data_IF_861873872016
#
_entry.id   IF_861873872016
#
_cell.length_a   1.000
_cell.length_b   1.000
_cell.length_c   1.000
_cell.angle_alpha   90.00
_cell.angle_beta   90.00
_cell.angle_gamma   90.00
#
_symmetry.space_group_name_H-M   'P 1'
#
loop_
_entity.id
_entity.type
_entity.pdbx_description
1 polymer ?
#
# COMPACT_ATOMS: atom_id res chain seq x y z
N UNK A 1 -24.12 -8.38 -8.34
CA UNK A 1 -25.13 -8.42 -9.87
C UNK A 1 -24.18 -8.13 -11.20
N UNK A 2 -23.62 -6.69 -10.66
CA UNK A 2 -22.80 -5.66 -11.61
C UNK A 2 -21.92 -6.62 -11.76
N UNK A 3 -20.75 -6.49 -11.02
CA UNK A 3 -19.62 -7.44 -10.47
C UNK A 3 -19.58 -9.08 -11.27
N UNK A 4 -20.64 -9.53 -11.11
CA UNK A 4 -20.90 -11.15 -11.83
C UNK A 4 -20.74 -11.06 -13.39
N UNK A 5 -21.68 -10.02 -14.39
CA UNK A 5 -21.64 -9.77 -15.38
C UNK A 5 -19.77 -9.72 -16.22
N UNK A 6 -19.51 -8.61 -15.49
CA UNK A 6 -17.70 -8.74 -15.45
C UNK A 6 -16.88 -9.72 -15.63
N UNK A 7 -17.09 -10.26 -14.33
CA UNK A 7 -16.75 -11.92 -14.09
C UNK A 7 -16.90 -12.18 -15.16
N UNK A 8 -18.36 -12.61 -15.47
CA UNK A 8 -18.38 -13.45 -16.55
C UNK A 8 -17.93 -13.30 -17.97
N UNK A 9 -18.06 -12.07 -18.26
CA UNK A 9 -17.00 -10.82 -19.72
C UNK A 9 -15.44 -11.43 -19.36
N UNK A 10 -14.77 -11.83 -18.60
CA UNK A 10 -13.52 -12.06 -18.58
C UNK A 10 -13.02 -13.14 -18.18
N UNK A 11 -14.11 -14.10 -18.33
CA UNK A 11 -13.88 -15.10 -17.69
C UNK A 11 -13.12 -15.64 -16.02
N UNK A 12 -13.40 -15.17 -15.12
CA UNK A 12 -12.89 -14.77 -14.08
C UNK A 12 -13.81 -15.63 -12.99
N UNK A 13 -14.83 -15.99 -13.19
CA UNK A 13 -15.84 -16.81 -12.30
C UNK A 13 -15.75 -18.39 -12.44
N UNK A 14 -15.72 -18.80 -11.30
CA UNK A 14 -16.04 -20.39 -11.08
C UNK A 14 -17.08 -21.13 -11.96
N UNK A 15 -17.04 -22.41 -12.61
CA UNK A 15 -17.83 -23.06 -13.67
C UNK A 15 -19.54 -23.16 -13.54
N UNK A 16 -20.11 -23.07 -11.30
CA UNK A 16 -20.82 -22.74 -11.32
C UNK A 16 -21.46 -21.88 -11.36
N UNK A 17 -20.76 -20.29 -11.18
CA UNK A 17 -21.24 -19.33 -11.01
C UNK A 17 -21.41 -18.66 -12.90
N UNK A 18 -20.68 -19.35 -13.83
CA UNK A 18 -20.97 -19.04 -14.94
C UNK A 18 -21.84 -19.80 -15.38
N UNK A 19 -22.27 -20.43 -15.26
CA UNK A 19 -23.53 -21.89 -15.39
C UNK A 19 -25.13 -20.64 -15.05
N UNK A 20 -24.63 -19.91 -13.43
CA UNK A 20 -25.86 -19.36 -13.05
C UNK A 20 -26.24 -17.64 -13.59
N UNK A 21 -25.50 -17.38 -14.05
CA UNK A 21 -24.99 -16.30 -14.84
C UNK A 21 -25.52 -16.08 -16.31
N UNK A 22 -24.77 -17.16 -16.75
CA UNK A 22 -25.97 -17.57 -18.35
C UNK A 22 -27.13 -17.93 -18.69
N UNK A 23 -26.95 -18.66 -17.67
CA UNK A 23 -28.97 -18.71 -16.85
C UNK A 23 -29.78 -17.36 -16.79
N UNK A 24 -29.25 -16.53 -16.10
CA UNK A 24 -29.79 -15.56 -15.69
C UNK A 24 -30.05 -14.74 -17.12
N UNK A 25 -29.17 -14.66 -18.00
CA UNK A 25 -28.61 -13.99 -18.90
C UNK A 25 -29.67 -14.29 -20.56
N UNK A 26 -30.29 -15.59 -20.10
CA UNK A 26 -31.05 -16.20 -20.83
C UNK A 26 -32.90 -15.86 -20.56
N UNK A 27 -33.02 -15.11 -19.09
CA UNK A 27 -34.05 -15.26 -18.64
C UNK A 27 -34.61 -13.65 -19.01
N UNK A 28 -33.89 -12.68 -18.09
CA UNK A 28 -33.77 -11.43 -17.91
C UNK A 28 -33.27 -10.43 -19.24
N UNK A 29 -34.14 -10.06 -20.43
CA UNK A 29 -33.41 -8.81 -21.04
C UNK A 29 -32.83 -7.28 -20.63
N UNK A 30 -33.29 -6.85 -19.25
CA UNK A 30 -32.36 -6.45 -18.46
C UNK A 30 -31.22 -6.28 -18.11
N UNK A 31 -30.53 -7.35 -17.83
CA UNK A 31 -29.27 -8.40 -17.86
C UNK A 31 -28.58 -8.32 -18.89
N UNK A 32 -29.02 -8.20 -20.09
CA UNK A 32 -28.56 -8.72 -21.51
C UNK A 32 -27.98 -7.06 -21.95
N UNK A 33 -28.73 -6.15 -21.68
CA UNK A 33 -28.72 -4.37 -21.90
C UNK A 33 -27.50 -4.49 -20.81
N UNK A 34 -27.41 -5.26 -19.46
CA UNK A 34 -26.12 -4.38 -19.20
C UNK A 34 -24.77 -4.90 -19.40
N UNK A 35 -24.93 -6.15 -19.74
CA UNK A 35 -24.03 -6.66 -20.69
C UNK A 35 -23.31 -5.99 -21.77
N UNK A 36 -24.07 -5.71 -22.41
CA UNK A 36 -23.69 -4.60 -23.53
C UNK A 36 -23.33 -3.56 -23.33
N UNK A 37 -23.70 -2.83 -22.50
CA UNK A 37 -23.24 -1.74 -21.62
C UNK A 37 -21.86 -1.66 -21.10
N UNK A 38 -21.47 -3.01 -20.41
CA UNK A 38 -20.33 -2.97 -19.81
C UNK A 38 -19.29 -3.58 -21.44
N UNK A 39 -19.81 -4.55 -22.44
CA UNK A 39 -19.02 -4.72 -23.27
C UNK A 39 -18.84 -3.44 -24.19
N UNK A 40 -19.63 -2.49 -24.43
CA UNK A 40 -18.96 -1.46 -24.98
C UNK A 40 -18.29 -0.51 -24.69
N UNK A 41 -18.17 -0.75 -23.21
CA UNK A 41 -17.16 0.10 -22.17
C UNK A 41 -15.65 -0.29 -22.48
N UNK A 42 -15.64 -1.38 -22.91
CA UNK A 42 -14.47 -2.24 -22.51
C UNK A 42 -13.93 -2.53 -23.92
N UNK A 43 -14.62 -1.98 -25.10
CA UNK A 43 -14.58 -2.28 -26.11
C UNK A 43 -13.34 -0.88 -26.41
N UNK A 44 -12.87 -0.19 -25.98
CA UNK A 44 -11.63 0.86 -26.45
C UNK A 44 -10.52 0.30 -25.79
N UNK A 45 -10.65 -0.85 -24.59
CA UNK A 45 -9.51 -1.27 -24.29
C UNK A 45 -9.03 -2.56 -25.01
N UNK A 46 -9.82 -3.19 -25.93
CA UNK A 46 -9.52 -4.23 -26.53
C UNK A 46 -8.87 -2.98 -28.01
N UNK A 47 -9.57 -2.21 -28.70
CA UNK A 47 -9.15 -1.95 -29.70
C UNK A 47 -7.61 -1.30 -29.27
N UNK A 48 -6.92 -1.13 -28.25
CA UNK A 48 -5.42 -0.88 -28.04
C UNK A 48 -4.87 -1.82 -27.48
N UNK A 49 -5.53 -2.94 -27.49
CA UNK A 49 -4.67 -4.14 -27.54
C UNK A 49 -3.65 -4.37 -28.07
N UNK A 50 -2.41 -4.32 -27.74
CA UNK A 50 -1.22 -4.60 -28.64
C UNK A 50 -0.81 -6.29 -28.11
N UNK A 51 -1.31 -7.27 -29.26
CA UNK A 51 -1.06 -8.55 -29.35
C UNK A 51 0.31 -8.86 -28.27
N UNK A 52 0.72 -9.42 -27.40
CA UNK A 52 2.25 -10.07 -26.88
C UNK A 52 2.78 -10.69 -28.08
N UNK A 53 3.83 -10.26 -28.24
CA UNK A 53 5.16 -11.06 -29.32
C UNK A 53 4.44 -12.52 -29.52
N UNK A 54 4.26 -12.75 -30.50
CA UNK A 54 4.12 -14.38 -31.16
C UNK A 54 4.94 -15.74 -30.01
N UNK A 55 4.40 -16.36 -29.43
CA UNK A 55 4.97 -17.39 -28.44
C UNK A 55 6.03 -18.14 -29.48
N UNK A 56 7.47 -18.33 -28.79
CA UNK A 56 8.36 -19.11 -29.42
C UNK A 56 7.93 -20.38 -30.69
N UNK A 57 8.41 -20.69 -31.99
CA UNK A 57 7.86 -21.78 -32.46
C UNK A 57 8.11 -23.10 -31.67
N UNK A 58 8.95 -23.05 -30.78
CA UNK A 58 9.56 -24.30 -30.01
C UNK A 58 8.44 -24.48 -29.15
N UNK A 59 8.08 -23.94 -28.38
CA UNK A 59 6.84 -23.47 -27.23
C UNK A 59 6.14 -24.70 -27.15
N UNK A 60 5.22 -24.93 -28.11
CA UNK A 60 4.51 -26.15 -27.69
C UNK A 60 4.83 -27.23 -27.52
N UNK A 61 6.04 -27.87 -28.77
CA UNK A 61 6.80 -29.02 -28.42
C UNK A 61 7.48 -29.33 -27.26
N UNK A 62 8.04 -28.40 -26.67
CA UNK A 62 8.35 -28.16 -25.04
C UNK A 62 7.32 -28.62 -24.22
N UNK A 63 6.41 -27.81 -24.06
CA UNK A 63 5.30 -27.93 -23.14
C UNK A 63 4.36 -29.45 -23.50
N UNK A 64 4.46 -30.10 -24.48
CA UNK A 64 3.83 -31.18 -24.94
C UNK A 64 4.50 -32.51 -24.42
N UNK A 65 6.23 -32.07 -24.85
CA UNK A 65 7.32 -33.21 -24.22
C UNK A 65 7.51 -32.84 -22.24
N UNK A 66 6.94 -31.96 -22.27
CA UNK A 66 6.96 -31.64 -19.92
C UNK A 66 5.59 -32.19 -19.90
N UNK A 67 4.49 -32.95 -20.54
CA UNK A 67 3.74 -33.54 -20.08
C UNK A 67 3.57 -34.70 -19.49
N UNK A 68 2.88 -34.72 -18.35
CA UNK A 68 2.93 -36.63 -17.70
C UNK A 68 1.96 -37.19 -18.78
N UNK A 69 2.69 -38.43 -19.23
CA UNK A 69 1.99 -39.33 -19.80
C UNK A 69 0.27 -39.64 -19.47
N UNK A 70 -0.60 -39.26 -20.70
CA UNK A 70 -1.81 -39.50 -20.70
C UNK A 70 -1.91 -41.11 -20.45
N UNK A 71 -2.90 -41.09 -19.25
CA UNK A 71 -3.22 -41.98 -18.68
C UNK A 71 -4.31 -43.40 -19.61
N UNK A 72 -3.55 -44.99 -19.91
CA UNK A 72 -4.24 -45.43 -20.57
C UNK A 72 -5.63 -45.38 -20.95
N UNK A 73 -6.44 -45.50 -21.66
CA UNK A 73 -8.04 -46.10 -22.07
C UNK A 73 -8.72 -46.65 -20.92
N UNK A 74 -9.33 -46.55 -19.82
CA UNK A 74 -9.49 -48.35 -19.46
C UNK A 74 -9.29 -47.60 -17.32
N UNK A 75 -8.30 -47.23 -17.34
CA UNK A 75 -8.21 -46.44 -16.06
C UNK A 75 -8.93 -44.99 -15.79
N UNK A 76 -10.11 -45.08 -15.16
CA UNK A 76 -11.22 -43.88 -14.43
C UNK A 76 -10.30 -42.96 -13.51
N UNK A 77 -10.59 -42.12 -13.58
CA UNK A 77 -9.60 -41.42 -12.34
C UNK A 77 -10.65 -41.28 -11.53
N UNK A 78 -11.24 -41.87 -10.55
CA UNK A 78 -11.86 -41.46 -9.52
C UNK A 78 -11.43 -40.37 -8.78
N UNK A 79 -11.50 -39.02 -9.26
CA UNK A 79 -11.97 -37.97 -8.15
C UNK A 79 -12.36 -37.84 -6.99
N UNK A 80 -11.67 -38.09 -5.84
CA UNK A 80 -12.48 -37.95 -5.26
C UNK A 80 -13.40 -36.79 -4.85
N UNK A 81 -14.62 -36.69 -5.27
CA UNK A 81 -15.70 -36.06 -5.21
C UNK A 81 -16.34 -35.67 -3.67
N UNK A 82 -15.62 -35.26 -2.59
CA UNK A 82 -15.67 -35.07 -1.00
C UNK A 82 -17.22 -34.89 -1.03
N UNK A 83 -18.42 -35.36 -0.03
CA UNK A 83 -19.39 -35.15 -0.52
C UNK A 83 -19.59 -35.14 0.96
N UNK A 84 -20.35 -34.44 1.68
CA UNK A 84 -20.07 -34.21 3.40
C UNK A 84 -21.21 -35.05 4.06
N UNK A 85 -22.15 -36.00 3.35
CA UNK A 85 -22.97 -36.84 4.57
C UNK A 85 -22.80 -38.13 3.48
N UNK A 86 -22.22 -39.18 4.58
CA UNK A 86 -22.91 -40.63 5.27
C UNK A 86 -21.54 -41.37 3.99
N UNK A 87 -20.53 -41.55 4.87
CA UNK A 87 -20.48 -43.37 5.28
C UNK A 87 -19.32 -43.25 5.71
N UNK A 88 -19.47 -43.90 6.94
CA UNK A 88 -18.12 -44.75 7.23
C UNK A 88 -18.06 -45.99 6.85
N UNK A 89 -16.67 -45.73 6.15
CA UNK A 89 -15.97 -46.53 5.31
C UNK A 89 -15.25 -47.40 6.31
N UNK A 90 -15.75 -48.59 6.29
CA UNK A 90 -15.26 -49.82 7.31
C UNK A 90 -13.93 -49.91 6.64
N UNK A 91 -12.76 -48.99 7.06
CA UNK A 91 -11.72 -49.85 6.63
C UNK A 91 -11.33 -51.26 7.03
N UNK A 92 -11.06 -51.74 5.54
CA UNK A 92 -10.42 -53.40 5.99
C UNK A 92 -9.56 -53.95 7.02
N UNK A 93 -9.91 -54.24 8.08
CA UNK A 93 -9.13 -54.45 9.41
C UNK A 93 -8.17 -55.43 8.45
N UNK A 94 -6.49 -54.61 8.45
CA UNK A 94 -5.64 -55.46 8.21
C UNK A 94 -5.56 -55.52 9.88
N UNK A 95 -5.46 -56.96 9.83
CA UNK A 95 -5.21 -57.78 11.23
C UNK A 95 -4.23 -58.09 11.35
N UNK A 96 -2.95 -56.70 11.32
CA UNK A 96 -1.97 -56.88 11.92
C UNK A 96 -1.79 -56.86 13.50
N UNK A 97 -1.75 -58.00 13.73
CA UNK A 97 -1.47 -58.23 15.22
C UNK A 97 -0.30 -57.26 15.54
N UNK A 98 -0.82 -56.09 16.04
CA UNK A 98 -0.36 -55.54 16.76
C UNK A 98 -0.05 -55.75 18.60
N UNK A 99 1.09 -56.49 18.49
CA UNK A 99 1.09 -57.18 19.97
C UNK A 99 1.66 -56.21 20.96
N UNK A 100 0.44 -55.62 21.97
CA UNK A 100 0.33 -54.82 23.50
C UNK A 100 1.40 -54.62 23.76
N UNK A 101 2.27 -55.93 23.89
CA UNK A 101 3.70 -55.51 24.47
C UNK A 101 4.89 -55.27 23.88
N UNK A 102 4.74 -54.02 22.67
CA UNK A 102 5.43 -53.74 22.32
C UNK A 102 5.50 -52.34 22.72
N UNK A 103 5.95 -52.20 24.08
CA UNK A 103 6.25 -50.70 24.42
C UNK A 103 7.29 -49.93 23.27
N UNK A 104 6.61 -48.68 23.00
CA UNK A 104 7.11 -48.22 21.43
C UNK A 104 8.35 -47.72 22.37
N UNK A 105 9.40 -47.93 22.99
CA UNK A 105 10.75 -47.42 23.09
C UNK A 105 11.11 -46.03 22.16
N UNK A 106 10.32 -45.01 22.20
CA UNK A 106 10.67 -43.79 21.82
C UNK A 106 12.29 -43.60 22.05
N UNK A 107 12.90 -43.70 21.05
CA UNK A 107 14.31 -43.80 20.91
C UNK A 107 14.45 -42.28 21.54
N UNK A 108 15.88 -41.86 21.98
CA UNK A 108 16.45 -40.44 21.89
C UNK A 108 16.53 -40.00 20.70
N UNK A 109 16.65 -40.84 19.36
CA UNK A 109 16.85 -40.32 18.20
C UNK A 109 15.96 -40.12 17.16
N UNK A 110 14.59 -40.90 17.90
CA UNK A 110 12.86 -40.23 17.33
C UNK A 110 13.10 -38.65 17.76
N UNK A 111 13.20 -38.37 19.24
CA UNK A 111 13.84 -37.02 19.35
C UNK A 111 14.39 -35.97 18.53
N UNK A 112 15.49 -36.65 18.49
CA UNK A 112 16.67 -35.71 17.77
C UNK A 112 15.87 -35.79 16.37
N UNK A 113 15.59 -36.55 15.25
CA UNK A 113 14.85 -36.82 14.38
C UNK A 113 13.77 -35.52 14.00
N UNK A 114 13.07 -35.56 15.41
CA UNK A 114 11.81 -34.33 14.97
C UNK A 114 12.17 -33.33 15.19
N UNK A 115 13.31 -32.99 16.32
CA UNK A 115 13.93 -31.67 16.67
C UNK A 115 13.91 -31.38 15.94
N UNK A 116 15.17 -32.12 14.83
CA UNK A 116 15.78 -31.33 13.54
C UNK A 116 14.60 -31.06 12.31
N UNK A 117 13.68 -31.99 12.14
CA UNK A 117 12.75 -32.19 10.91
C UNK A 117 11.70 -29.55 11.61
N UNK A 118 12.02 -30.25 12.90
CA UNK A 118 10.81 -29.18 12.98
C UNK A 118 12.00 -27.63 12.87
N UNK A 119 13.45 -27.49 13.76
CA UNK A 119 14.28 -26.71 12.92
C UNK A 119 14.11 -26.53 11.73
N UNK A 120 14.23 -27.39 10.75
CA UNK A 120 14.30 -27.11 9.66
C UNK A 120 12.98 -26.40 8.71
N UNK A 121 11.95 -26.87 9.40
CA UNK A 121 10.46 -25.75 8.83
C UNK A 121 10.39 -24.84 9.17
N UNK A 122 11.13 -24.40 10.50
CA UNK A 122 10.95 -23.17 11.51
C UNK A 122 12.10 -22.17 10.45
N UNK A 123 13.29 -22.82 10.08
CA UNK A 123 13.74 -22.17 9.37
C UNK A 123 13.97 -21.86 7.91
N UNK A 124 12.66 -22.46 7.67
CA UNK A 124 11.97 -21.79 5.86
C UNK A 124 11.00 -21.44 6.00
N UNK A 125 10.15 -21.35 7.16
CA UNK A 125 8.91 -20.35 7.76
C UNK A 125 8.96 -19.06 8.34
N UNK A 126 10.25 -18.95 8.93
CA UNK A 126 10.14 -17.59 9.53
C UNK A 126 10.85 -16.56 8.66
N UNK A 127 11.59 -16.75 7.64
CA UNK A 127 11.80 -15.63 6.81
C UNK A 127 11.04 -15.74 5.74
N UNK A 128 10.04 -16.66 5.52
CA UNK A 128 8.90 -15.81 4.63
C UNK A 128 7.71 -15.32 5.00
N UNK A 129 7.47 -15.63 6.48
CA UNK A 129 6.35 -14.89 7.80
C UNK A 129 6.90 -13.68 7.61
N UNK A 130 8.17 -13.03 7.48
CA UNK A 130 8.84 -12.11 7.98
C UNK A 130 8.74 -10.87 6.57
N UNK A 131 9.17 -11.81 5.41
CA UNK A 131 9.14 -11.11 4.37
C UNK A 131 7.09 -10.71 4.19
N UNK A 132 6.67 -11.50 4.28
CA UNK A 132 5.44 -11.47 4.31
C UNK A 132 4.73 -10.40 4.50
N UNK A 133 5.50 -10.43 6.27
CA UNK A 133 4.90 -8.78 7.04
C UNK A 133 5.13 -7.72 6.44
N UNK A 134 6.56 -7.75 5.91
CA UNK A 134 6.67 -6.07 5.69
C UNK A 134 6.61 -6.16 4.30
N UNK A 135 6.25 -6.90 3.60
CA UNK A 135 5.33 -6.38 2.14
C UNK A 135 3.72 -6.25 2.13
N UNK A 136 3.16 -6.57 3.47
CA UNK A 136 1.82 -6.24 3.70
C UNK A 136 1.54 -4.67 4.54
N UNK A 137 2.71 -4.28 5.21
CA UNK A 137 3.11 -3.38 5.91
C UNK A 137 3.42 -2.31 4.89
N UNK A 138 4.54 -2.67 3.62
CA UNK A 138 4.82 -1.35 2.67
C UNK A 138 3.19 -0.91 1.68
N UNK A 139 2.66 -2.32 1.52
CA UNK A 139 1.35 -1.80 0.80
C UNK A 139 0.19 -1.14 1.32
N UNK A 140 0.10 -1.45 2.58
CA UNK A 140 -1.08 -0.82 3.66
C UNK A 140 -0.52 0.36 3.47
N UNK A 141 0.90 0.63 3.87
CA UNK A 141 1.45 2.50 3.64
C UNK A 141 1.29 3.05 2.04
N UNK A 142 1.61 2.05 0.74
CA UNK A 142 0.78 2.97 -0.17
C UNK A 142 -0.11 3.10 -0.45
N UNK A 143 -1.35 2.00 -0.05
CA UNK A 143 -2.64 2.65 -0.22
C UNK A 143 -3.09 3.60 0.57
N UNK A 144 -2.97 3.77 1.63
CA UNK A 144 -2.47 5.39 2.49
C UNK A 144 -2.50 6.28 1.67
N UNK A 145 -0.85 6.13 1.22
CA UNK A 145 -0.86 7.37 0.35
C UNK A 145 -1.62 7.57 -1.21
N UNK A 146 -2.04 6.57 -1.72
CA UNK A 146 -3.28 6.88 -2.28
C UNK A 146 -4.41 7.59 -2.18
N UNK A 147 -4.98 7.20 -0.67
CA UNK A 147 -6.00 7.38 -0.41
C UNK A 147 -5.73 9.38 -0.07
N UNK A 148 -4.69 9.50 0.58
CA UNK A 148 -3.91 11.04 0.61
C UNK A 148 -3.80 11.65 -0.86
N UNK A 149 -3.33 10.92 -2.14
CA UNK A 149 -3.60 11.54 -3.37
C UNK A 149 -4.67 11.99 -4.00
N UNK A 150 -5.92 10.95 -3.53
CA UNK A 150 -7.11 11.24 -3.93
C UNK A 150 -8.03 12.30 -3.11
N UNK A 151 -7.41 12.33 -1.83
CA UNK A 151 -7.91 13.54 -1.32
C UNK A 151 -7.52 15.04 -1.58
N UNK A 152 -6.15 14.90 -1.69
CA UNK A 152 -5.16 16.08 -2.31
C UNK A 152 -5.83 16.43 -3.71
N UNK A 153 -5.85 15.88 -4.58
CA UNK A 153 -6.52 15.85 -5.88
C UNK A 153 -8.35 16.65 -5.95
N UNK A 154 -8.66 15.73 -4.81
CA UNK A 154 -10.00 16.49 -4.64
C UNK A 154 -10.39 17.96 -3.98
N UNK A 155 -8.97 18.53 -3.31
CA UNK A 155 -8.72 19.34 -2.76
C UNK A 155 -8.28 20.53 -4.05
N UNK A 156 -7.81 19.89 -4.41
CA UNK A 156 -6.94 21.11 -5.75
C UNK A 156 -8.31 21.29 -6.32
N UNK A 157 -9.36 20.30 -6.90
CA UNK A 157 -10.31 20.54 -7.97
C UNK A 157 -11.65 21.88 -6.82
N UNK A 158 -10.90 21.66 -5.99
CA UNK A 158 -12.18 22.67 -5.63
C UNK A 158 -11.53 24.36 -4.96
N UNK A 159 -10.06 24.31 -5.46
CA UNK A 159 -9.35 25.52 -5.62
C UNK A 159 -9.12 26.15 -6.71
N UNK A 160 -9.22 27.01 -6.50
CA UNK A 160 -9.62 28.19 -7.60
C UNK A 160 -8.96 28.20 -8.62
N UNK A 161 -6.71 28.04 -8.05
CA UNK A 161 -5.34 28.13 -8.32
C UNK A 161 -5.37 26.62 -8.61
N UNK A 162 -5.85 25.56 -8.65
CA UNK A 162 -5.48 24.62 -8.39
C UNK A 162 -3.98 23.79 -7.99
N UNK A 163 -4.13 24.88 -6.58
CA UNK A 163 -2.72 24.16 -5.77
C UNK A 163 -3.36 23.39 -4.38
N UNK A 164 -2.10 22.92 -4.23
CA UNK A 164 -2.03 21.85 -3.21
C UNK A 164 -2.11 22.64 -1.61
N UNK A 165 -2.85 22.10 -0.33
CA UNK A 165 -2.75 22.91 0.67
C UNK A 165 -1.85 23.58 1.48
N UNK A 166 -2.00 24.87 1.30
CA UNK A 166 -0.75 25.45 1.28
C UNK A 166 0.15 25.16 2.61
N UNK A 167 1.14 25.61 3.15
CA UNK A 167 1.98 25.89 3.99
C UNK A 167 2.22 27.18 4.30
N UNK A 168 1.53 27.91 5.66
CA UNK A 168 2.08 29.09 5.64
C UNK A 168 3.96 29.15 5.64
N UNK A 169 4.18 30.60 5.37
CA UNK A 169 5.39 30.92 5.30
C UNK A 169 5.53 31.17 6.94
N UNK A 170 4.84 31.48 7.46
CA UNK A 170 5.25 31.86 9.02
C UNK A 170 3.73 31.82 9.53
N UNK A 171 3.75 31.57 11.10
CA UNK A 171 2.83 31.46 11.86
C UNK A 171 2.60 30.32 12.68
N UNK A 172 1.25 30.09 12.90
CA UNK A 172 0.88 28.90 13.59
C UNK A 172 0.58 27.49 12.51
N UNK A 173 0.43 28.21 11.17
CA UNK A 173 0.64 27.45 9.92
C UNK A 173 1.62 26.79 9.43
N UNK A 174 2.99 27.50 9.73
CA UNK A 174 3.95 27.32 9.35
C UNK A 174 4.35 25.56 9.37
N UNK A 175 4.04 24.80 8.91
CA UNK A 175 4.82 23.36 9.22
C UNK A 175 3.73 22.46 7.98
N UNK A 176 4.71 21.32 7.54
CA UNK A 176 4.35 20.28 6.46
C UNK A 176 3.18 19.61 7.07
N UNK A 177 2.80 19.40 8.59
CA UNK A 177 1.59 18.23 8.53
C UNK A 177 0.46 19.21 8.65
N UNK A 178 0.49 20.45 8.50
CA UNK A 178 -0.90 21.47 8.44
C UNK A 178 -1.88 20.78 6.53
N UNK A 179 -0.82 20.11 6.02
CA UNK A 179 -2.56 19.62 5.07
C UNK A 179 -3.16 18.58 5.61
N UNK A 180 -2.92 18.28 6.58
CA UNK A 180 -3.97 16.97 7.46
C UNK A 180 -4.60 17.88 7.60
N UNK A 181 -4.88 18.89 8.78
CA UNK A 181 -5.80 19.46 9.26
C UNK A 181 -6.48 20.26 8.11
N UNK A 182 -5.82 20.79 6.71
CA UNK A 182 -6.57 21.27 5.86
C UNK A 182 -7.64 20.38 4.99
N UNK A 183 -7.24 19.58 4.89
CA UNK A 183 -7.65 18.17 4.06
C UNK A 183 -9.03 17.85 5.28
N UNK A 184 -8.89 17.80 6.81
CA UNK A 184 -9.95 17.81 7.76
C UNK A 184 -11.02 18.63 7.28
N UNK A 185 -10.94 19.76 7.44
CA UNK A 185 -11.43 20.70 7.61
C UNK A 185 -12.31 20.98 6.22
N UNK A 186 -11.26 20.50 4.95
CA UNK A 186 -12.14 20.47 3.67
C UNK A 186 -13.12 19.06 3.81
N UNK A 187 -13.12 18.36 5.06
CA UNK A 187 -13.85 17.10 4.70
C UNK A 187 -13.73 15.85 3.73
N UNK A 188 -12.33 15.98 3.69
CA UNK A 188 -11.79 14.29 2.56
C UNK A 188 -11.20 14.22 3.29
N UNK A 189 -10.54 13.87 4.74
CA UNK A 189 -10.01 12.99 5.49
C UNK A 189 -11.51 12.00 5.89
N UNK A 190 -11.62 10.72 5.36
CA UNK A 190 -12.14 9.83 5.61
C UNK A 190 -12.25 8.98 6.99
N UNK A 191 -10.40 8.71 7.20
CA UNK A 191 -10.01 8.24 8.27
C UNK A 191 -8.72 8.97 8.71
N UNK A 192 -8.80 9.46 9.98
CA UNK A 192 -7.74 10.65 10.58
C UNK A 192 -6.74 9.08 11.04
N UNK A 193 -7.05 8.03 11.70
CA UNK A 193 -6.00 7.06 12.12
C UNK A 193 -5.09 6.66 10.80
N UNK A 194 -5.26 6.84 9.30
CA UNK A 194 -4.76 6.12 8.51
C UNK A 194 -3.63 7.10 8.45
N UNK A 195 -2.86 8.30 8.96
CA UNK A 195 -1.68 9.02 9.23
C UNK A 195 -0.80 8.53 9.77
N UNK A 196 -0.89 7.16 10.50
CA UNK A 196 0.03 6.28 11.31
C UNK A 196 0.53 4.84 10.09
N UNK A 197 1.79 5.48 9.88
CA UNK A 197 2.47 4.30 8.54
C UNK A 197 2.40 2.60 9.77
N UNK A 198 1.69 1.75 9.27
CA UNK A 198 1.34 0.55 8.76
C UNK A 198 3.06 -0.22 9.79
N UNK A 199 3.81 0.31 9.42
CA UNK A 199 5.43 -0.11 9.90
C UNK A 199 5.65 0.21 11.24
N UNK A 200 5.81 1.29 11.03
CA UNK A 200 5.63 2.11 13.18
C UNK A 200 5.20 2.33 13.61
N UNK A 201 3.65 1.99 13.54
CA UNK A 201 2.77 1.74 14.26
C UNK A 201 2.64 2.92 15.23
N UNK A 202 1.67 3.12 16.08
CA UNK A 202 0.74 4.28 16.74
C UNK A 202 2.22 5.13 17.22
N UNK A 203 2.15 6.08 17.86
CA UNK A 203 3.56 7.13 18.35
C UNK A 203 2.85 6.44 20.22
N UNK A 204 3.66 6.01 21.37
CA UNK A 204 3.53 5.76 22.66
C UNK A 204 2.77 6.79 23.02
N UNK A 205 2.69 8.27 23.26
CA UNK A 205 2.73 9.71 23.10
C UNK A 205 1.28 9.71 22.72
N UNK A 206 0.32 9.42 21.16
CA UNK A 206 -0.41 9.37 21.26
C UNK A 206 -1.19 8.34 21.52
N UNK A 207 -0.94 7.11 21.76
CA UNK A 207 -1.55 5.83 22.27
C UNK A 207 -2.27 6.27 24.28
N UNK A 208 -1.39 6.88 24.38
CA UNK A 208 -0.96 7.53 26.11
C UNK A 208 -2.39 8.60 26.67
N UNK A 209 -2.86 9.25 24.82
CA UNK A 209 -3.42 10.27 25.42
C UNK A 209 -4.37 10.41 23.93
N UNK A 210 -5.58 9.21 23.80
CA UNK A 210 -6.55 9.49 22.85
C UNK A 210 -6.86 10.36 22.62
N UNK A 211 -7.91 10.75 23.01
CA UNK A 211 -8.75 11.85 22.79
C UNK A 211 -8.09 13.41 22.28
N UNK A 212 -7.46 13.73 22.52
CA UNK A 212 -6.35 14.83 22.49
C UNK A 212 -5.74 14.86 20.91
N UNK A 213 -5.34 13.58 20.70
CA UNK A 213 -4.82 13.70 19.31
C UNK A 213 -5.48 12.37 18.01
N UNK A 214 -6.26 12.04 18.74
CA UNK A 214 -7.57 11.33 17.61
C UNK A 214 -8.24 12.20 16.46
N UNK A 215 -8.53 13.58 17.03
CA UNK A 215 -9.33 14.38 16.44
C UNK A 215 -8.01 15.44 16.15
N UNK A 216 -8.25 15.46 14.88
CA UNK A 216 -7.23 16.70 14.16
C UNK A 216 -7.87 18.16 14.79
N UNK A 217 -7.04 19.20 14.92
CA UNK A 217 -7.64 20.22 15.24
C UNK A 217 -7.88 20.80 14.06
N UNK A 218 -8.67 21.98 13.64
CA UNK A 218 -9.33 22.57 12.53
C UNK A 218 -8.01 24.05 12.83
N UNK A 219 -7.85 24.93 11.37
CA UNK A 219 -7.13 25.81 11.31
C UNK A 219 -7.13 27.17 12.30
N UNK A 220 -8.76 27.21 12.82
CA UNK A 220 -9.13 27.84 13.89
C UNK A 220 -8.53 27.60 15.02
N UNK A 221 -8.28 26.28 15.21
CA UNK A 221 -8.05 25.89 16.73
C UNK A 221 -6.25 26.13 16.47
N UNK A 222 -5.45 26.16 15.38
CA UNK A 222 -3.77 26.51 15.63
C UNK A 222 -3.75 27.79 16.12
N UNK A 223 -4.79 28.72 15.17
CA UNK A 223 -4.45 30.21 15.62
C UNK A 223 -4.81 30.47 17.05
N UNK A 224 -5.81 29.66 18.07
CA UNK A 224 -6.43 29.75 18.98
C UNK A 224 -5.01 28.82 20.63
N UNK A 225 -4.50 28.24 19.79
CA UNK A 225 -3.89 26.89 20.64
C UNK A 225 -2.57 28.01 21.26
N UNK A 226 -2.72 27.24 22.79
CA UNK A 226 -1.66 27.58 23.23
C UNK A 226 0.06 27.11 22.87
N UNK A 227 1.32 28.04 23.11
CA UNK A 227 2.66 27.52 22.30
C UNK A 227 2.84 26.10 22.49
N UNK A 228 2.45 25.47 23.79
CA UNK A 228 2.39 24.11 24.04
C UNK A 228 1.49 23.11 23.24
N UNK A 229 0.20 23.39 23.17
CA UNK A 229 -0.38 22.92 22.29
C UNK A 229 -0.31 23.26 21.24
N UNK A 230 -0.21 24.24 20.43
CA UNK A 230 0.75 24.42 18.94
C UNK A 230 1.99 23.28 18.54
N UNK A 231 2.79 23.18 19.35
CA UNK A 231 3.90 22.71 19.64
C UNK A 231 3.09 20.65 19.23
N UNK A 232 2.55 20.40 20.04
CA UNK A 232 2.09 19.30 20.02
C UNK A 232 0.79 18.74 19.01
N UNK A 233 0.65 19.70 18.33
CA UNK A 233 -0.28 19.95 17.42
C UNK A 233 0.80 19.62 16.02
N UNK A 234 1.28 20.62 15.72
CA UNK A 234 2.75 20.40 14.58
C UNK A 234 3.29 19.13 14.93
N UNK A 235 3.48 18.62 15.81
CA UNK A 235 4.22 17.15 16.10
C UNK A 235 3.53 16.22 15.49
N UNK A 236 1.92 16.20 15.77
CA UNK A 236 1.60 14.67 15.40
C UNK A 236 0.42 15.21 14.61
N UNK A 237 0.04 16.29 13.84
CA UNK A 237 -0.84 16.63 12.71
C UNK A 237 -1.06 15.53 11.22
N UNK A 238 0.37 15.61 10.84
CA UNK A 238 0.92 15.36 9.55
C UNK A 238 1.18 13.27 9.95
N UNK A 239 1.15 12.69 11.04
CA UNK A 239 1.84 11.44 11.38
C UNK A 239 2.90 11.43 10.73
N UNK A 240 3.24 9.99 10.16
CA UNK A 240 4.39 9.85 9.86
C UNK A 240 3.96 9.86 8.56
N UNK A 241 3.69 10.91 7.73
CA UNK A 241 4.21 10.82 6.56
C UNK A 241 4.71 12.86 6.03
N UNK A 242 5.65 12.96 5.19
CA UNK A 242 6.00 14.02 5.10
C UNK A 242 5.14 14.67 3.77
N UNK A 243 5.43 15.57 3.63
CA UNK A 243 4.89 16.57 2.70
C UNK A 243 5.46 17.99 2.18
N UNK A 244 5.34 18.20 1.19
CA UNK A 244 5.78 19.08 0.44
C UNK A 244 5.23 20.33 1.62
N UNK A 245 6.93 21.35 1.57
CA UNK A 245 6.82 22.73 2.35
C UNK A 245 6.27 23.62 1.44
N UNK A 246 6.45 23.72 0.07
CA UNK A 246 5.74 24.53 -0.96
C UNK A 246 7.07 24.83 -1.45
N UNK A 247 7.12 26.09 -2.07
CA UNK A 247 8.18 26.30 -3.48
C UNK A 247 8.23 27.67 -3.62
N UNK A 248 9.80 28.28 -3.50
CA UNK A 248 9.81 29.56 -3.95
C UNK A 248 10.45 29.87 -5.41
N UNK A 249 9.11 30.42 -6.23
CA UNK A 249 8.89 30.75 -7.44
C UNK A 249 9.49 32.13 -7.74
N UNK A 250 10.06 32.78 -8.29
CA UNK A 250 10.96 33.98 -8.40
C UNK A 250 11.41 34.43 -6.94
N UNK A 251 10.99 34.94 -6.55
CA UNK A 251 11.10 35.66 -4.75
C UNK A 251 9.91 35.98 -3.90
N UNK A 252 8.68 34.74 -4.26
CA UNK A 252 7.23 34.42 -3.80
C UNK A 252 7.87 32.88 -3.07
N UNK A 253 7.01 33.00 -2.02
CA UNK A 253 6.81 31.47 -1.54
C UNK A 253 5.41 31.64 -1.86
N UNK A 254 4.87 29.76 -1.61
CA UNK A 254 3.73 29.91 -2.22
C UNK A 254 3.49 28.47 -2.22
N UNK A 255 2.43 27.70 -2.17
CA UNK A 255 2.22 26.51 -2.24
C UNK A 255 2.28 26.03 -4.22
N UNK A 256 2.27 24.57 -4.38
CA UNK A 256 2.79 24.30 -5.53
C UNK A 256 1.68 24.18 -6.12
N UNK A 257 1.11 24.42 -7.75
CA UNK A 257 0.35 24.32 -8.61
C UNK A 257 0.26 23.09 -9.13
N UNK A 258 -0.95 22.45 -8.78
CA UNK A 258 -0.81 20.98 -9.08
C UNK A 258 -1.05 20.88 -10.87
N UNK A 259 0.09 20.18 -11.29
CA UNK A 259 -0.18 20.17 -12.54
C UNK A 259 0.74 18.67 -13.21
N UNK A 260 0.05 17.66 -12.16
CA UNK A 260 0.07 16.05 -12.34
C UNK A 260 1.51 15.95 -12.99
N UNK A 261 2.39 16.39 -12.56
CA UNK A 261 3.71 15.89 -12.83
C UNK A 261 4.23 14.21 -12.46
N UNK A 262 4.96 13.85 -13.32
CA UNK A 262 5.69 12.28 -12.63
C UNK A 262 6.75 12.21 -11.89
N UNK A 263 7.45 13.62 -12.12
CA UNK A 263 8.77 13.73 -11.12
C UNK A 263 8.30 14.38 -10.08
N UNK A 264 7.44 15.16 -9.74
CA UNK A 264 7.23 16.32 -8.43
C UNK A 264 6.69 15.04 -7.25
N UNK A 265 7.18 14.98 -6.63
CA UNK A 265 7.05 14.47 -5.17
C UNK A 265 5.88 15.51 -4.05
N UNK A 266 4.85 14.86 -3.85
CA UNK A 266 3.99 15.44 -3.05
C UNK A 266 3.89 15.23 -1.79
N UNK A 267 3.90 13.68 -1.21
CA UNK A 267 3.98 12.85 0.19
C UNK A 267 5.18 11.74 0.03
N UNK A 268 5.65 11.58 1.36
CA UNK A 268 6.35 10.46 1.34
C UNK A 268 6.09 9.60 2.78
N UNK A 269 6.61 8.63 2.84
CA UNK A 269 6.50 8.07 4.40
C UNK A 269 7.72 9.24 5.42
N UNK A 270 7.86 9.74 6.19
CA UNK A 270 8.43 10.65 6.88
C UNK A 270 9.62 9.81 7.68
N UNK A 271 10.77 10.74 7.43
CA UNK A 271 11.55 9.77 8.68
C UNK A 271 12.06 10.17 10.10
N UNK A 272 11.88 9.20 10.58
CA UNK A 272 11.97 9.01 12.16
C UNK A 272 12.78 9.57 13.08
N UNK A 273 12.30 10.21 13.84
CA UNK A 273 13.69 11.11 14.54
C UNK A 273 13.84 12.36 14.03
N UNK A 274 14.96 13.16 14.21
CA UNK A 274 15.33 14.45 13.90
C UNK A 274 16.46 14.18 13.09
N UNK A 275 15.94 14.47 11.40
CA UNK A 275 16.90 14.13 10.45
C UNK A 275 17.26 15.90 10.12
N UNK A 276 18.50 15.92 9.89
CA UNK A 276 19.50 16.95 9.45
C UNK A 276 20.49 16.57 8.57
N UNK A 277 20.12 16.90 7.76
CA UNK A 277 20.95 17.03 6.54
C UNK A 277 20.93 15.46 5.35
N UNK A 278 21.86 15.05 4.26
CA UNK A 278 21.93 14.23 3.59
C UNK A 278 21.86 12.43 4.08
N UNK A 279 22.81 12.69 5.26
CA UNK A 279 23.07 11.15 5.76
C UNK A 279 21.56 10.59 7.03
N UNK A 280 21.40 9.74 5.29
CA UNK A 280 20.03 9.03 6.11
C UNK A 280 20.29 7.80 6.16
N UNK A 281 20.51 7.83 8.02
CA UNK A 281 20.60 6.45 8.24
C UNK A 281 19.47 5.49 7.86
N UNK A 282 19.67 4.05 7.91
CA UNK A 282 18.73 3.19 8.33
C UNK A 282 17.57 3.01 8.98
N UNK A 283 18.34 3.31 10.52
CA UNK A 283 17.76 3.30 11.70
C UNK A 283 16.88 5.03 11.54
N UNK A 284 16.58 5.82 10.61
CA UNK A 284 15.76 6.99 10.96
C UNK A 284 14.77 6.96 9.68
N UNK A 285 14.06 5.82 9.37
CA UNK A 285 13.42 4.82 7.86
C UNK A 285 12.11 4.17 8.69
N UNK A 286 11.63 4.24 8.16
CA UNK A 286 10.28 3.20 8.57
C UNK A 286 10.42 2.46 7.09
N UNK A 287 9.84 0.74 7.40
CA UNK A 287 10.12 -0.03 6.56
C UNK A 287 11.14 -0.75 6.92
N UNK A 288 11.86 -1.05 7.90
CA UNK A 288 12.87 -1.72 8.28
C UNK A 288 14.41 -0.96 7.88
N UNK A 289 13.91 0.25 7.43
CA UNK A 289 15.25 1.05 7.10
C UNK A 289 15.77 0.62 6.00
N UNK A 290 14.64 0.18 4.93
CA UNK A 290 14.99 -0.41 3.41
C UNK A 290 14.45 0.85 2.46
N UNK A 291 14.02 1.52 3.11
CA UNK A 291 13.53 2.47 1.78
C UNK A 291 12.09 3.47 2.46
N UNK A 292 11.19 4.08 1.22
CA UNK A 292 10.18 5.13 1.76
C UNK A 292 9.22 5.16 0.51
N UNK A 293 7.81 4.64 0.88
CA UNK A 293 6.81 5.12 -0.14
C UNK A 293 6.90 6.86 -0.49
N UNK A 294 6.72 7.17 -1.90
CA UNK A 294 6.77 8.26 -2.07
C UNK A 294 5.60 8.42 -3.00
N UNK A 295 4.47 9.23 -2.75
CA UNK A 295 3.48 9.87 -3.61
C UNK A 295 4.07 10.76 -4.39
N UNK A 296 3.57 10.41 -6.10
CA UNK A 296 4.04 11.58 -7.10
C UNK A 296 2.62 12.69 -7.29
N UNK A 297 2.54 13.59 -7.79
CA UNK A 297 1.55 14.40 -8.34
C UNK A 297 0.61 14.06 -9.38
N UNK A 298 1.25 12.86 -10.20
CA UNK A 298 0.57 11.99 -11.14
C UNK A 298 -0.49 11.41 -10.71
N UNK A 299 -0.33 10.74 -9.18
CA UNK A 299 -1.11 10.06 -7.81
C UNK A 299 0.09 8.06 -8.06
N UNK A 300 1.05 8.16 -8.51
CA UNK A 300 1.89 7.00 -8.28
C UNK A 300 2.61 7.45 -7.17
N UNK A 301 2.01 5.88 -6.41
CA UNK A 301 2.97 5.62 -5.43
C UNK A 301 4.21 4.83 -5.50
N UNK A 302 5.39 5.03 -5.38
CA UNK A 302 6.54 3.94 -5.25
C UNK A 302 7.48 3.96 -4.39
N UNK A 303 7.97 2.95 -4.11
CA UNK A 303 8.76 2.75 -3.08
C UNK A 303 10.12 2.72 -3.49
N UNK A 304 10.90 3.69 -2.76
CA UNK A 304 12.32 3.56 -3.30
C UNK A 304 13.36 3.57 -2.02
N UNK A 305 14.19 2.70 -2.50
CA UNK A 305 15.17 2.10 -1.76
C UNK A 305 16.21 3.51 -1.21
N UNK A 306 16.47 2.69 -0.05
CA UNK A 306 17.37 4.20 0.99
C UNK A 306 18.51 4.22 -0.04
N UNK A 307 19.51 3.35 -0.84
CA UNK A 307 20.45 3.19 -1.71
C UNK A 307 20.05 4.64 -3.23
N UNK A 308 19.17 4.25 -3.47
CA UNK A 308 18.57 4.63 -4.46
C UNK A 308 18.42 5.95 -4.35
N UNK A 309 18.06 6.16 -2.90
CA UNK A 309 17.45 8.07 -3.26
C UNK A 309 18.38 8.92 -3.40
N UNK A 310 19.82 9.02 -3.23
CA UNK A 310 20.91 9.85 -3.51
C UNK A 310 20.96 9.74 -5.28
N UNK A 311 20.40 8.76 -5.86
CA UNK A 311 20.73 8.25 -7.84
C UNK A 311 19.33 9.18 -8.68
N UNK A 312 18.29 9.67 -7.20
CA UNK A 312 17.12 10.71 -8.26
C UNK A 312 17.23 12.25 -8.26
N UNK A 313 17.05 12.57 -9.72
CA UNK A 313 17.52 13.87 -10.25
C UNK A 313 17.21 14.87 -8.82
N UNK A 314 16.12 14.44 -7.90
CA UNK A 314 15.07 15.58 -7.50
C UNK A 314 14.81 14.65 -6.24
N UNK A 315 15.41 14.97 -5.23
CA UNK A 315 15.40 14.12 -3.57
C UNK A 315 14.78 14.40 -3.34
N UNK A 316 13.34 13.40 -2.44
CA UNK A 316 12.35 13.38 -2.21
C UNK A 316 12.36 14.51 -0.80
N UNK A 317 13.58 14.62 -0.14
CA UNK A 317 13.36 15.33 1.19
C UNK A 317 14.32 16.52 1.27
N UNK A 318 15.08 16.80 -0.16
CA UNK A 318 15.69 17.81 0.38
C UNK A 318 15.58 18.82 -1.43
N UNK A 319 16.05 20.48 -0.96
CA UNK A 319 15.54 20.76 -2.27
C UNK A 319 17.06 21.05 -3.13
N UNK A 320 16.73 21.87 -3.86
CA UNK A 320 17.94 21.46 -5.08
C UNK A 320 18.83 22.32 -4.59
N UNK A 321 19.25 23.23 -3.06
CA UNK A 321 20.51 23.08 -2.43
C UNK A 321 20.86 22.43 -1.65
N UNK A 322 20.72 21.10 -1.17
CA UNK A 322 20.44 20.31 -0.31
C UNK A 322 20.14 20.42 1.29
N UNK A 323 19.01 21.17 1.40
CA UNK A 323 18.29 21.77 2.56
C UNK A 323 17.15 21.18 2.49
N UNK A 324 16.61 20.59 3.71
CA UNK A 324 15.29 20.53 3.98
C UNK A 324 14.52 21.76 4.10
N UNK A 325 14.61 22.24 2.90
CA UNK A 325 13.54 23.79 3.11
C UNK A 325 12.62 23.56 1.94
N UNK A 326 11.69 24.40 2.16
CA UNK A 326 11.33 24.86 0.50
C UNK A 326 11.86 24.99 -0.73
N UNK A 327 11.08 24.26 -1.61
CA UNK A 327 11.74 24.22 -3.16
C UNK A 327 12.16 25.75 -3.55
N UNK A 328 13.38 25.24 -4.03
CA UNK A 328 13.76 26.91 -4.59
C UNK A 328 13.43 27.06 -6.14
N UNK A 329 12.36 26.23 -6.63
CA UNK A 329 11.87 27.11 -8.13
C UNK A 329 10.74 25.23 -7.87
N UNK A 330 9.97 25.82 -9.29
CA UNK A 330 8.55 25.50 -9.61
C UNK A 330 8.86 23.93 -9.55
N UNK A 331 9.68 23.38 -9.76
CA UNK A 331 9.63 21.33 -10.40
C UNK A 331 10.58 21.21 -9.29
N UNK A 332 11.02 21.81 -8.51
CA UNK A 332 11.78 20.93 -7.02
C UNK A 332 11.09 20.63 -5.62
N UNK A 333 10.66 19.46 -5.57
CA UNK A 333 9.54 18.59 -4.50
C UNK A 333 10.93 18.76 -3.28
N UNK A 334 10.05 19.27 -2.01
CA UNK A 334 10.95 19.18 -0.72
C UNK A 334 9.97 19.20 0.04
N UNK A 335 9.61 17.60 0.76
CA UNK A 335 9.33 17.00 1.49
C UNK A 335 10.16 17.22 3.08
N UNK A 336 8.68 17.32 4.15
CA UNK A 336 9.37 17.16 5.35
C UNK A 336 8.29 16.33 6.13
N UNK A 337 8.54 16.41 7.81
CA UNK A 337 7.56 15.70 8.36
C UNK A 337 7.01 16.54 9.58
N UNK A 338 5.99 16.29 9.60
CA UNK A 338 4.84 17.21 10.39
C UNK A 338 5.32 18.65 10.80
N UNK A 339 5.89 18.24 11.56
CA UNK A 339 6.70 19.26 12.60
C UNK A 339 7.57 20.59 12.14
N UNK A 340 8.03 20.03 10.51
CA UNK A 340 8.76 21.07 10.16
C UNK A 340 8.27 22.63 9.23
N UNK A 341 9.20 23.37 9.69
CA UNK A 341 8.37 24.69 9.21
C UNK A 341 9.05 24.95 7.36
N UNK A 342 8.72 25.77 6.64
CA UNK A 342 9.22 25.75 5.31
C UNK A 342 11.13 26.23 5.33
N UNK A 343 10.92 27.16 6.19
CA UNK A 343 11.93 27.97 6.35
C UNK A 343 12.93 27.38 7.57
N UNK A 344 14.27 27.00 7.73
CA UNK A 344 14.64 26.86 9.52
C UNK A 344 14.88 28.38 10.10
N UNK A 345 14.71 29.09 9.49
CA UNK A 345 14.59 30.65 10.50
C UNK A 345 13.50 31.01 11.15
N UNK A 346 12.24 30.42 10.45
CA UNK A 346 10.44 30.93 10.58
C UNK A 346 10.27 30.60 12.07
N UNK A 347 9.88 31.36 12.27
CA UNK A 347 8.70 31.57 13.78
C UNK A 347 7.72 31.21 13.49
N UNK A 348 7.46 29.80 14.31
CA UNK A 348 6.18 29.18 13.99
C UNK A 348 5.19 29.96 15.16
N UNK A 349 5.42 31.07 15.81
CA UNK A 349 4.57 31.31 16.88
C UNK A 349 3.16 32.57 16.12
#
# INVERSE_FOLDING_TARGET
MHEDLLGYLLGALEPHEMDRVAQWLRESPEARRELEQIERALRPLEEHYQPAESPPPDLVSRTLANLPPLPKPGESFTTPVHSPDDDLVSLPAMNNGVDPSRESQFTWLDWLGGALATAILLALLLPSIAEGRFEARKAACQDQLRQFGTALTQYVSRDHQNRLPAVAKEGPEAFAGVYAIRLNDAGLLSDISGRWCASLGRPEAVAAAPTRLDELASVDDLHRASVDELREIQQFAGGHYSYTLGIVDGQQFKSPKFESRSSFAVMSDAPTGRFSGIDIQPQNVGHSGLGINVLYEDGRVQFLSLSSLNQIPDHPWLNHRDEIEAGVNIDDASLAPSYRPPFADVRQR
#
